data_IF_848863848196
#
_entry.id   IF_848863848196
#
_cell.length_a   1.000
_cell.length_b   1.000
_cell.length_c   1.000
_cell.angle_alpha   90.00
_cell.angle_beta   90.00
_cell.angle_gamma   90.00
#
_symmetry.space_group_name_H-M   'P 1'
#
loop_
_entity.id
_entity.type
_entity.pdbx_description
1 polymer ?
#
# COMPACT_ATOMS: atom_id res chain seq x y z
N UNK A 1 0.13 -18.92 20.51
CA UNK A 1 0.06 -17.70 20.46
C UNK A 1 -0.32 -17.45 19.27
N UNK A 2 -0.87 -16.10 19.06
CA UNK A 2 -1.04 -15.39 17.64
C UNK A 2 0.44 -14.72 18.00
N UNK A 3 0.48 -15.19 16.42
CA UNK A 3 2.22 -14.57 15.98
C UNK A 3 2.08 -12.90 15.81
N UNK A 4 2.47 -11.65 15.47
CA UNK A 4 2.42 -10.71 15.08
C UNK A 4 1.19 -10.57 13.96
N UNK A 5 -0.01 -10.51 14.24
CA UNK A 5 -0.74 -10.30 13.44
C UNK A 5 -0.71 -9.01 12.39
N UNK A 6 -0.62 -9.07 10.88
CA UNK A 6 -0.39 -8.06 9.85
C UNK A 6 -1.43 -7.28 10.03
N UNK A 7 -2.43 -5.96 10.43
CA UNK A 7 -3.55 -5.85 9.75
C UNK A 7 -3.12 -5.15 8.70
N UNK A 8 -4.66 -4.75 7.66
CA UNK A 8 -4.20 -4.18 6.37
C UNK A 8 -6.16 -3.48 6.96
N UNK A 9 -6.04 -2.01 7.37
CA UNK A 9 -7.73 -1.42 7.53
C UNK A 9 -7.84 -0.52 6.79
N UNK A 10 -8.85 -0.26 5.70
CA UNK A 10 -9.30 0.23 4.73
C UNK A 10 -10.39 1.64 5.12
N UNK A 11 -9.67 2.48 4.65
CA UNK A 11 -10.43 4.14 5.15
C UNK A 11 -10.77 4.67 3.47
N UNK A 12 -12.58 5.08 3.38
CA UNK A 12 -12.61 5.65 2.15
C UNK A 12 -12.19 7.31 3.05
N UNK A 13 -11.50 7.97 2.18
CA UNK A 13 -11.24 9.40 2.03
C UNK A 13 -11.97 10.53 1.00
N UNK A 14 -11.95 9.44 0.13
CA UNK A 14 -12.86 10.89 -0.81
C UNK A 14 -13.65 9.37 -1.76
N UNK A 15 -14.18 10.15 -2.47
CA UNK A 15 -14.77 9.77 -3.65
C UNK A 15 -13.60 8.87 -4.82
N UNK A 16 -13.57 7.66 -4.93
CA UNK A 16 -12.48 7.18 -5.59
C UNK A 16 -10.65 7.14 -5.57
N UNK A 17 -11.04 7.37 -3.98
CA UNK A 17 -9.36 7.31 -3.12
C UNK A 17 -9.87 6.46 -2.06
N UNK A 18 -8.89 5.65 -1.57
CA UNK A 18 -9.10 4.73 -0.40
C UNK A 18 -7.24 4.50 0.12
N UNK A 19 -7.83 4.22 1.59
CA UNK A 19 -6.43 4.37 2.09
C UNK A 19 -6.26 2.96 2.57
N UNK A 20 -5.20 2.13 2.68
CA UNK A 20 -5.04 0.82 3.20
C UNK A 20 -3.83 1.13 4.77
N UNK A 21 -4.22 1.11 6.20
CA UNK A 21 -2.90 1.55 6.80
C UNK A 21 -2.81 0.14 7.32
N UNK A 22 -1.56 0.04 7.04
CA UNK A 22 -0.61 -1.30 7.20
C UNK A 22 0.16 -1.20 8.25
N UNK A 23 -0.18 -2.35 9.64
CA UNK A 23 0.51 -2.54 10.58
C UNK A 23 0.69 -3.84 10.91
N UNK A 24 2.03 -3.86 11.40
CA UNK A 24 2.84 -5.04 11.72
C UNK A 24 4.33 -5.69 10.51
N UNK A 25 3.82 -6.41 9.94
CA UNK A 25 4.99 -7.38 9.75
C UNK A 25 3.97 -7.48 7.81
N UNK A 26 4.53 -7.69 6.76
CA UNK A 26 4.51 -7.98 5.32
C UNK A 26 5.42 -9.47 4.88
N UNK A 27 4.50 -9.81 4.87
CA UNK A 27 5.84 -11.30 4.90
C UNK A 27 4.88 -12.12 3.36
N UNK A 28 5.21 -13.33 2.82
CA UNK A 28 4.69 -13.75 2.01
C UNK A 28 3.24 -14.68 2.71
N UNK A 29 3.39 -14.94 3.98
CA UNK A 29 2.15 -15.15 4.54
C UNK A 29 0.97 -14.40 4.81
N UNK A 30 1.08 -13.04 3.89
CA UNK A 30 0.38 -12.06 4.67
C UNK A 30 -0.87 -11.76 3.54
N UNK A 31 -0.58 -12.65 2.33
CA UNK A 31 -1.16 -12.36 0.97
C UNK A 31 -2.63 -12.55 0.90
N UNK A 32 -3.41 -13.46 1.65
CA UNK A 32 -4.61 -13.59 2.43
C UNK A 32 -5.28 -12.54 2.35
N UNK A 33 -4.89 -11.67 3.47
CA UNK A 33 -5.14 -10.51 4.23
C UNK A 33 -5.38 -9.30 3.16
N UNK A 34 -3.71 -9.48 2.93
CA UNK A 34 -3.49 -8.25 2.06
C UNK A 34 -4.37 -8.56 0.59
N UNK A 35 -4.84 -8.77 -0.03
CA UNK A 35 -5.22 -9.13 -1.29
C UNK A 35 -6.84 -8.79 -0.66
N UNK A 36 -7.59 -9.80 0.99
CA UNK A 36 -8.58 -8.71 0.83
C UNK A 36 -9.08 -7.48 1.07
N UNK A 37 -7.85 -7.02 1.62
CA UNK A 37 -8.09 -5.91 1.85
C UNK A 37 -7.87 -4.85 0.48
N UNK A 38 -7.28 -5.26 -0.29
CA UNK A 38 -7.07 -4.31 -1.90
C UNK A 38 -8.44 -4.94 -2.66
N UNK A 39 -9.03 -6.07 -2.18
CA UNK A 39 -10.24 -6.25 -2.78
C UNK A 39 -11.46 -5.56 -2.36
N UNK A 40 -11.62 -4.88 -1.14
CA UNK A 40 -12.33 -4.48 -0.46
C UNK A 40 -11.99 -2.78 -0.66
N UNK A 41 -11.05 -2.27 -0.58
CA UNK A 41 -10.79 -1.10 -1.49
C UNK A 41 -10.75 -0.88 -2.82
N UNK A 42 -10.42 -1.95 -3.51
CA UNK A 42 -11.13 -1.66 -5.14
C UNK A 42 -12.03 -1.87 -5.65
N UNK A 43 -12.97 -0.83 -4.67
CA UNK A 43 -14.60 -1.07 -5.32
C UNK A 43 -14.94 -0.06 -6.29
N UNK A 44 -15.82 0.17 -6.81
CA UNK A 44 -16.50 0.80 -7.99
C UNK A 44 -16.12 2.15 -7.95
N UNK A 45 -15.71 2.84 -9.02
CA UNK A 45 -14.85 3.86 -9.08
C UNK A 45 -13.95 4.34 -8.23
N UNK A 46 -12.80 3.09 -7.75
CA UNK A 46 -11.96 3.84 -6.89
C UNK A 46 -10.61 3.88 -7.85
N UNK A 47 -9.98 5.38 -8.10
CA UNK A 47 -9.10 5.11 -9.05
C UNK A 47 -7.71 5.29 -8.50
N UNK A 48 -7.46 5.40 -7.44
CA UNK A 48 -6.62 5.76 -6.37
C UNK A 48 -6.16 4.91 -5.20
N UNK A 49 -5.43 3.85 -5.06
CA UNK A 49 -4.84 3.21 -3.46
C UNK A 49 -3.68 4.01 -2.83
N UNK A 50 -3.92 4.43 -1.68
CA UNK A 50 -2.94 5.23 -0.67
C UNK A 50 -2.35 4.16 0.18
N UNK A 51 -1.04 3.77 0.47
CA UNK A 51 -0.67 2.49 1.33
C UNK A 51 -0.20 3.61 2.28
N UNK A 52 -0.40 3.44 3.36
CA UNK A 52 0.43 3.71 4.76
C UNK A 52 1.08 2.79 5.37
N UNK A 53 2.24 2.92 5.30
CA UNK A 53 3.24 2.16 5.75
C UNK A 53 3.73 2.75 7.16
N UNK A 54 3.25 3.58 7.52
CA UNK A 54 3.86 4.80 9.31
C UNK A 54 3.45 3.43 10.76
N UNK A 55 2.83 2.38 10.32
CA UNK A 55 2.81 1.39 11.20
C UNK A 55 3.13 0.05 11.38
N UNK A 56 4.42 0.26 10.23
CA UNK A 56 5.01 -0.85 9.62
C UNK A 56 5.93 -1.03 10.38
N UNK A 57 6.14 -2.77 10.46
CA UNK A 57 7.56 -2.75 11.83
C UNK A 57 8.37 -3.87 10.66
N UNK A 58 7.89 -5.03 9.65
CA UNK A 58 9.07 -5.22 9.29
C UNK A 58 8.01 -5.86 7.88
N UNK A 59 9.17 -5.81 5.96
CA UNK A 59 8.93 -6.38 5.32
C UNK A 59 10.07 -7.14 4.59
N UNK A 60 9.27 -8.72 4.67
CA UNK A 60 10.70 -9.39 3.76
C UNK A 60 10.42 -9.49 1.85
N UNK A 61 11.59 -10.51 1.91
CA UNK A 61 11.49 -10.46 0.30
C UNK A 61 9.73 -10.55 -0.41
N UNK A 62 9.38 -11.87 0.90
CA UNK A 62 8.00 -11.90 0.28
C UNK A 62 6.80 -11.45 0.29
N UNK A 63 6.94 -10.34 1.27
CA UNK A 63 6.26 -9.22 1.48
C UNK A 63 6.12 -8.17 -0.04
N UNK A 64 7.55 -8.01 0.15
CA UNK A 64 7.82 -7.08 -1.21
C UNK A 64 7.07 -7.94 -2.17
N UNK A 65 7.65 -8.89 -2.42
CA UNK A 65 6.71 -9.87 -3.88
C UNK A 65 5.06 -9.66 -4.29
N UNK A 66 4.75 -9.79 -2.67
CA UNK A 66 2.89 -9.55 -2.36
C UNK A 66 2.79 -7.89 -2.80
N UNK A 67 3.18 -6.52 -2.76
CA UNK A 67 3.16 -5.26 -3.40
C UNK A 67 3.25 -5.54 -4.48
N UNK A 68 4.06 -6.38 -5.29
CA UNK A 68 4.59 -6.02 -6.73
C UNK A 68 2.88 -6.79 -7.26
N UNK A 69 2.48 -8.17 -6.24
CA UNK A 69 1.43 -8.36 -7.20
C UNK A 69 0.19 -7.52 -6.83
N UNK A 70 0.09 -6.83 -5.78
CA UNK A 70 -0.56 -5.46 -5.42
C UNK A 70 -0.73 -4.72 -6.93
N UNK A 71 0.47 -4.07 -7.02
CA UNK A 71 0.74 -3.10 -8.13
C UNK A 71 0.05 -3.64 -9.70
N UNK A 72 0.72 -4.56 -9.75
CA UNK A 72 0.01 -5.52 -11.39
C UNK A 72 -1.09 -5.68 -11.38
N UNK A 73 -2.25 -5.95 -10.22
CA UNK A 73 -3.64 -5.71 -10.46
C UNK A 73 -4.05 -4.56 -10.23
N UNK A 74 -3.48 -3.68 -9.49
CA UNK A 74 -4.34 -2.45 -9.53
C UNK A 74 -4.02 -1.41 -11.14
N UNK A 75 -2.53 -1.88 -11.89
CA UNK A 75 -2.37 -1.30 -13.38
C UNK A 75 -3.65 -2.13 -14.18
N UNK A 76 -3.87 -3.06 -14.02
CA UNK A 76 -4.89 -3.78 -14.70
C UNK A 76 -6.22 -3.32 -14.59
N UNK A 77 -6.57 -2.59 -13.39
CA UNK A 77 -7.53 -1.38 -13.26
C UNK A 77 -7.69 -0.08 -13.35
N UNK A 78 -6.37 0.38 -13.69
CA UNK A 78 -6.38 1.61 -14.07
C UNK A 78 -6.12 2.44 -12.90
N UNK A 79 -5.78 2.07 -11.68
CA UNK A 79 -5.26 2.85 -10.79
C UNK A 79 -3.89 3.26 -9.82
N UNK A 80 -4.50 4.33 -9.70
CA UNK A 80 -2.90 5.16 -9.42
C UNK A 80 -2.70 4.45 -7.56
N UNK A 81 -1.50 3.74 -7.40
CA UNK A 81 -0.45 3.81 -6.01
C UNK A 81 -0.33 4.42 -5.93
N UNK A 82 -0.11 4.92 -4.45
CA UNK A 82 0.77 5.83 -3.61
C UNK A 82 1.32 4.83 -2.30
N UNK A 83 1.93 5.65 -2.05
CA UNK A 83 2.50 5.51 -0.34
C UNK A 83 2.88 6.12 0.77
N UNK A 84 2.76 6.61 1.56
CA UNK A 84 3.53 7.07 2.49
C UNK A 84 4.21 7.03 3.98
N UNK A 85 5.02 7.53 4.48
CA UNK A 85 5.46 6.70 5.91
C UNK A 85 6.24 5.71 5.63
N UNK A 86 7.09 5.37 4.83
CA UNK A 86 8.28 4.39 4.55
C UNK A 86 9.29 4.84 5.35
N UNK A 87 10.30 3.98 6.25
CA UNK A 87 11.49 4.74 6.63
C UNK A 87 12.13 4.51 5.98
N UNK A 88 13.43 5.27 6.21
CA UNK A 88 14.20 5.38 5.15
C UNK A 88 14.89 4.08 4.34
N UNK A 89 15.27 3.21 5.83
CA UNK A 89 15.39 1.56 4.86
C UNK A 89 14.39 1.16 3.81
N UNK A 90 13.10 1.14 4.25
CA UNK A 90 12.46 0.55 3.06
C UNK A 90 12.01 1.66 1.73
N UNK A 91 11.90 2.58 1.86
CA UNK A 91 12.22 3.81 0.82
C UNK A 91 13.80 3.38 0.20
N UNK A 92 14.72 3.11 0.32
CA UNK A 92 15.79 2.81 0.03
C UNK A 92 16.01 1.33 -1.25
N UNK A 93 15.09 0.51 -0.06
CA UNK A 93 14.69 -0.74 -1.29
C UNK A 93 13.72 -0.49 -2.44
N UNK A 94 12.98 0.23 -1.71
CA UNK A 94 11.60 0.71 -3.03
C UNK A 94 12.82 1.32 -4.11
N UNK A 95 13.57 2.38 -3.80
CA UNK A 95 14.17 2.78 -5.29
C UNK A 95 15.41 1.47 -5.28
N UNK A 96 15.36 0.31 -5.06
CA UNK A 96 16.98 -0.30 -5.68
C UNK A 96 15.92 -1.05 -6.05
N UNK A 97 14.60 -1.53 -5.67
CA UNK A 97 14.02 -2.83 -6.33
C UNK A 97 13.27 -1.71 -7.42
N UNK A 98 13.18 -0.67 -8.27
CA UNK A 98 12.44 0.59 -8.68
C UNK A 98 11.44 0.49 -8.29
N UNK A 99 10.32 -0.28 -7.68
CA UNK A 99 9.00 0.12 -6.88
C UNK A 99 8.43 1.53 -6.98
N UNK A 100 9.65 2.21 -6.55
CA UNK A 100 9.21 4.31 -6.42
C UNK A 100 8.51 4.52 -8.04
N UNK A 101 8.76 3.56 -9.09
CA UNK A 101 8.68 4.31 -10.49
C UNK A 101 6.88 3.35 -10.64
N UNK A 102 6.96 3.25 -9.72
CA UNK A 102 5.52 2.41 -9.77
C UNK A 102 4.61 2.96 -8.72
N UNK A 103 4.98 2.92 -7.84
CA UNK A 103 4.17 3.75 -6.38
C UNK A 103 4.78 5.00 -6.70
N UNK A 104 3.73 6.36 -6.44
CA UNK A 104 4.42 7.67 -6.12
C UNK A 104 4.40 7.25 -4.56
N UNK A 105 6.00 7.49 -4.08
CA UNK A 105 6.29 7.82 -2.37
C UNK A 105 6.18 9.42 -1.80
N UNK A 106 5.43 9.59 -0.64
CA UNK A 106 5.27 10.32 -0.11
C UNK A 106 5.91 11.14 1.50
N UNK A 107 6.11 11.95 1.82
CA UNK A 107 6.92 11.95 3.32
C UNK A 107 5.02 11.47 4.17
N UNK A 108 4.15 12.27 4.09
CA UNK A 108 2.88 12.86 4.39
C UNK A 108 1.35 11.99 3.69
N UNK A 109 0.56 11.57 4.70
CA UNK A 109 -0.66 11.54 4.15
C UNK A 109 -1.45 12.14 3.29
N UNK A 110 -1.36 13.83 3.52
CA UNK A 110 -1.87 14.71 2.61
C UNK A 110 -1.11 14.81 1.51
N UNK A 111 0.64 14.80 1.24
CA UNK A 111 1.08 14.70 0.15
C UNK A 111 0.88 13.66 -0.92
N UNK A 112 0.29 12.39 -0.02
CA UNK A 112 -0.20 11.21 -1.09
C UNK A 112 -1.23 11.39 -1.12
N UNK A 113 -2.15 12.05 -0.53
CA UNK A 113 -3.54 12.47 -1.24
C UNK A 113 -3.35 13.09 -1.98
N UNK A 114 -3.20 14.58 -1.89
CA UNK A 114 -2.82 15.35 -2.86
C UNK A 114 -2.69 14.72 -4.33
N UNK A 115 -1.38 13.98 -4.20
CA UNK A 115 -1.54 13.29 -5.61
C UNK A 115 -2.41 12.46 -6.18
N UNK A 116 -2.95 11.95 -5.33
CA UNK A 116 -4.30 11.36 -5.66
C UNK A 116 -5.09 12.10 -6.46
N UNK A 117 -5.19 13.29 -6.18
CA UNK A 117 -6.57 13.66 -6.34
C UNK A 117 -7.34 13.70 -5.39
N UNK A 118 -7.19 13.72 -4.42
CA UNK A 118 -8.11 14.28 -3.47
C UNK A 118 -7.95 15.48 -2.77
N UNK A 119 -9.30 15.87 -2.41
CA UNK A 119 -9.25 17.51 -2.11
C UNK A 119 -10.00 17.61 -0.55
#
# INVERSE_FOLDING_TARGET
MPEAATTFDVRAVSDGVRVIDIAGDITAQSEDVLMDAYGRASSDGVRAIVLNFSALDYMNSGGIGLLVTLLVRAQRQHQQVLAYGLSDHYRQIFELTRLDEAVGIHDTEAGALADAGAS
#
